data_IF_241526535720
#
_entry.id   IF_241526535720
#
_cell.length_a   1.000
_cell.length_b   1.000
_cell.length_c   1.000
_cell.angle_alpha   90.00
_cell.angle_beta   90.00
_cell.angle_gamma   90.00
#
_symmetry.space_group_name_H-M   'P 1'
#
loop_
_entity.id
_entity.type
_entity.pdbx_description
1 polymer ?
2 non-polymer ?
3 water ?
#
# COMPACT_ATOMS: atom_id res chain seq x y z
N UNK A 1 11.50 -19.15 0.92
CA UNK A 1 10.90 -18.14 1.89
C UNK A 1 10.80 -18.68 3.33
N UNK A 2 10.95 -17.78 4.33
CA UNK A 2 10.76 -18.15 5.73
C UNK A 2 9.30 -18.47 6.05
N UNK A 3 9.06 -19.11 7.20
CA UNK A 3 7.76 -19.51 7.61
C UNK A 3 6.86 -18.35 7.94
N UNK A 4 7.44 -17.27 8.39
CA UNK A 4 6.63 -16.11 8.79
C UNK A 4 7.45 -14.84 8.68
N UNK A 5 6.81 -13.73 8.29
CA UNK A 5 7.44 -12.41 8.32
C UNK A 5 6.34 -11.41 8.66
N UNK A 6 6.72 -10.38 9.43
CA UNK A 6 5.79 -9.31 9.74
C UNK A 6 6.61 -8.05 9.84
N UNK A 7 6.53 -7.21 8.81
CA UNK A 7 7.38 -6.03 8.72
C UNK A 7 7.05 -5.00 9.79
N UNK A 8 5.88 -5.12 10.43
CA UNK A 8 5.60 -4.26 11.59
C UNK A 8 6.62 -4.50 12.69
N UNK A 9 7.14 -5.73 12.83
CA UNK A 9 8.14 -6.08 13.87
C UNK A 9 9.57 -5.63 13.47
N UNK A 10 9.77 -5.13 12.25
CA UNK A 10 11.08 -4.72 11.76
C UNK A 10 11.18 -3.18 11.55
N UNK A 11 10.16 -2.45 12.00
CA UNK A 11 10.21 -0.98 11.98
C UNK A 11 9.85 -0.31 10.66
N UNK A 12 9.27 -1.07 9.74
CA UNK A 12 9.11 -0.60 8.34
C UNK A 12 7.67 -0.13 8.01
N UNK A 13 6.80 -0.03 9.01
CA UNK A 13 5.38 0.27 8.79
C UNK A 13 4.93 1.40 9.71
N UNK A 14 4.33 2.40 9.10
CA UNK A 14 3.78 3.55 9.84
C UNK A 14 2.38 3.20 10.41
N UNK A 15 1.88 4.00 11.34
CA UNK A 15 0.52 3.74 11.84
C UNK A 15 -0.54 3.81 10.75
N UNK A 16 -1.68 3.21 11.07
CA UNK A 16 -2.79 3.08 10.12
C UNK A 16 -3.40 4.44 9.89
N UNK A 17 -3.64 4.71 8.62
CA UNK A 17 -4.19 5.98 8.16
C UNK A 17 -5.69 5.80 7.75
N UNK A 18 -6.32 6.94 7.40
CA UNK A 18 -7.75 6.90 7.05
C UNK A 18 -7.91 7.76 5.82
N UNK A 19 -8.31 7.15 4.71
CA UNK A 19 -8.61 7.91 3.50
C UNK A 19 -9.86 8.79 3.59
N UNK A 20 -10.74 8.46 4.54
CA UNK A 20 -12.00 9.17 4.63
C UNK A 20 -12.87 8.99 3.41
N UNK A 21 -13.58 10.07 3.02
CA UNK A 21 -14.61 10.01 1.97
C UNK A 21 -13.99 10.40 0.61
N UNK A 22 -12.93 9.71 0.26
CA UNK A 22 -12.19 9.98 -0.95
C UNK A 22 -11.68 8.63 -1.44
N UNK A 23 -11.86 8.32 -2.72
CA UNK A 23 -11.39 7.05 -3.26
C UNK A 23 -9.91 7.00 -3.62
N UNK A 24 -9.09 7.32 -2.63
CA UNK A 24 -7.67 7.48 -2.78
C UNK A 24 -6.88 6.26 -2.29
N UNK A 25 -7.55 5.10 -2.20
CA UNK A 25 -6.90 3.86 -1.74
C UNK A 25 -5.56 3.62 -2.49
N UNK A 26 -5.58 3.85 -3.81
CA UNK A 26 -4.41 3.63 -4.66
C UNK A 26 -3.22 4.49 -4.17
N UNK A 27 -3.50 5.68 -3.64
CA UNK A 27 -2.43 6.56 -3.14
C UNK A 27 -1.83 6.01 -1.83
N UNK A 28 -2.71 5.56 -0.94
CA UNK A 28 -2.26 4.97 0.35
C UNK A 28 -1.41 3.74 0.08
N UNK A 29 -1.87 2.87 -0.83
CA UNK A 29 -1.10 1.70 -1.21
C UNK A 29 0.33 2.04 -1.70
N UNK A 30 0.38 3.00 -2.63
CA UNK A 30 1.64 3.44 -3.20
C UNK A 30 2.58 4.01 -2.10
N UNK A 31 2.05 4.91 -1.30
CA UNK A 31 2.85 5.57 -0.27
C UNK A 31 3.30 4.58 0.81
N UNK A 32 2.42 3.66 1.23
CA UNK A 32 2.80 2.65 2.22
C UNK A 32 3.97 1.83 1.75
N UNK A 33 3.91 1.46 0.44
CA UNK A 33 5.02 0.73 -0.14
C UNK A 33 6.34 1.52 -0.12
N UNK A 34 6.29 2.81 -0.47
CA UNK A 34 7.51 3.63 -0.52
C UNK A 34 8.02 3.84 0.92
N UNK A 35 7.11 4.06 1.85
CA UNK A 35 7.53 4.17 3.28
C UNK A 35 8.33 2.99 3.73
N UNK A 36 7.87 1.77 3.36
CA UNK A 36 8.53 0.56 3.78
C UNK A 36 9.85 0.34 3.05
N UNK A 37 9.83 0.51 1.72
CA UNK A 37 11.10 0.32 0.93
C UNK A 37 12.19 1.30 1.36
N UNK A 38 11.82 2.52 1.70
CA UNK A 38 12.77 3.55 2.12
C UNK A 38 13.41 3.16 3.46
N UNK A 39 12.59 2.66 4.39
CA UNK A 39 13.12 2.19 5.70
C UNK A 39 14.03 0.97 5.57
N UNK A 40 13.60 0.01 4.76
CA UNK A 40 14.35 -1.22 4.60
C UNK A 40 15.77 -0.98 3.94
N UNK A 41 15.89 0.05 3.10
CA UNK A 41 17.16 0.53 2.50
C UNK A 41 18.13 1.10 3.51
N UNK A 42 17.64 1.40 4.71
CA UNK A 42 18.50 1.84 5.79
C UNK A 42 18.27 3.27 6.20
N UNK A 43 17.13 3.85 5.88
CA UNK A 43 16.81 5.18 6.30
C UNK A 43 15.79 5.10 7.45
N UNK A 44 15.62 6.19 8.21
CA UNK A 44 14.58 6.24 9.23
C UNK A 44 13.18 6.12 8.62
N UNK A 45 12.28 5.49 9.32
CA UNK A 45 10.88 5.52 8.93
C UNK A 45 10.35 6.92 9.00
N UNK A 46 9.72 7.33 7.91
CA UNK A 46 9.10 8.65 7.80
C UNK A 46 7.73 8.51 7.13
N UNK A 47 6.72 9.20 7.63
CA UNK A 47 5.40 9.24 6.99
C UNK A 47 5.46 10.17 5.75
N UNK A 48 4.99 9.62 4.64
CA UNK A 48 5.08 10.33 3.34
C UNK A 48 3.69 10.76 2.91
N UNK A 49 3.64 11.60 1.86
CA UNK A 49 2.41 12.30 1.51
C UNK A 49 1.52 11.62 0.45
N UNK A 50 0.38 11.08 0.88
CA UNK A 50 -0.63 10.67 -0.09
C UNK A 50 -1.23 11.86 -0.82
N UNK A 51 -1.35 12.98 -0.11
CA UNK A 51 -1.95 14.16 -0.75
C UNK A 51 -1.20 14.61 -1.99
N UNK A 52 0.12 14.51 -1.98
CA UNK A 52 0.92 14.81 -3.15
C UNK A 52 0.34 14.08 -4.37
N UNK A 53 0.06 12.79 -4.20
CA UNK A 53 -0.52 12.01 -5.28
C UNK A 53 -1.93 12.42 -5.63
N UNK A 54 -2.76 12.58 -4.61
CA UNK A 54 -4.18 12.88 -4.86
C UNK A 54 -4.33 14.17 -5.66
N UNK A 55 -3.53 15.16 -5.27
CA UNK A 55 -3.65 16.50 -5.86
C UNK A 55 -2.80 16.72 -7.12
N UNK A 56 -1.64 16.05 -7.22
CA UNK A 56 -0.60 16.39 -8.25
C UNK A 56 -0.39 15.33 -9.35
N UNK A 57 -0.72 14.06 -9.08
CA UNK A 57 -0.56 13.01 -10.09
C UNK A 57 -1.64 13.18 -11.15
N UNK A 58 -1.22 13.61 -12.33
CA UNK A 58 -2.17 13.88 -13.41
C UNK A 58 -2.54 12.67 -14.24
N UNK A 59 -1.92 11.51 -14.01
CA UNK A 59 -2.33 10.31 -14.71
C UNK A 59 -3.62 9.70 -14.05
N UNK A 60 -3.64 9.77 -12.74
CA UNK A 60 -4.73 9.27 -11.91
C UNK A 60 -5.78 10.33 -11.68
N UNK A 61 -6.85 9.96 -10.97
CA UNK A 61 -8.02 10.79 -10.85
C UNK A 61 -8.34 11.17 -9.40
N UNK A 62 -7.33 11.32 -8.52
CA UNK A 62 -7.55 11.85 -7.15
C UNK A 62 -8.53 10.97 -6.42
N UNK A 63 -9.63 11.57 -5.89
CA UNK A 63 -10.66 10.84 -5.15
C UNK A 63 -11.51 9.89 -6.01
N UNK A 64 -11.42 10.04 -7.34
CA UNK A 64 -12.19 9.21 -8.26
C UNK A 64 -11.54 7.88 -8.56
N UNK A 65 -10.28 7.72 -8.17
CA UNK A 65 -9.61 6.44 -8.35
C UNK A 65 -8.28 6.58 -9.08
N UNK A 66 -7.57 5.45 -9.15
CA UNK A 66 -6.21 5.45 -9.68
C UNK A 66 -5.59 4.08 -9.64
N UNK A 67 -4.35 3.99 -10.10
CA UNK A 67 -3.65 2.75 -10.09
C UNK A 67 -2.27 3.01 -9.49
N UNK A 68 -1.78 2.07 -8.65
CA UNK A 68 -0.41 2.14 -8.10
C UNK A 68 0.63 2.23 -9.22
N UNK A 69 0.45 1.43 -10.28
CA UNK A 69 1.40 1.51 -11.42
C UNK A 69 1.54 2.95 -11.95
N UNK A 70 0.43 3.63 -12.14
CA UNK A 70 0.45 4.98 -12.67
C UNK A 70 1.11 5.92 -11.69
N UNK A 71 0.81 5.74 -10.37
CA UNK A 71 1.36 6.63 -9.37
C UNK A 71 2.89 6.50 -9.34
N UNK A 72 3.42 5.28 -9.36
CA UNK A 72 4.87 5.08 -9.42
C UNK A 72 5.46 5.75 -10.68
N UNK A 73 4.80 5.57 -11.81
CA UNK A 73 5.20 6.22 -13.07
C UNK A 73 5.26 7.76 -12.93
N UNK A 74 4.23 8.37 -12.36
CA UNK A 74 4.18 9.77 -12.13
C UNK A 74 5.34 10.27 -11.21
N UNK A 75 5.55 9.57 -10.11
CA UNK A 75 6.60 9.95 -9.21
C UNK A 75 7.97 9.99 -9.93
N UNK A 76 8.27 8.93 -10.67
CA UNK A 76 9.62 8.78 -11.25
C UNK A 76 9.78 9.75 -12.43
N UNK A 77 8.75 9.84 -13.28
CA UNK A 77 8.92 10.51 -14.57
C UNK A 77 8.41 11.92 -14.59
N UNK A 78 7.53 12.26 -13.65
CA UNK A 78 7.02 13.62 -13.55
C UNK A 78 7.49 14.40 -12.36
N UNK A 79 7.96 13.71 -11.32
CA UNK A 79 8.38 14.41 -10.08
C UNK A 79 9.82 14.05 -9.69
N UNK A 80 10.60 13.59 -10.67
CA UNK A 80 12.05 13.35 -10.49
C UNK A 80 12.36 12.31 -9.44
N UNK A 81 11.39 11.44 -9.12
CA UNK A 81 11.61 10.36 -8.19
C UNK A 81 11.29 10.73 -6.73
N UNK A 82 10.96 11.99 -6.51
CA UNK A 82 10.83 12.52 -5.17
C UNK A 82 9.45 12.31 -4.54
N UNK A 83 9.42 12.05 -3.22
CA UNK A 83 8.21 11.92 -2.47
C UNK A 83 8.27 12.86 -1.24
N UNK A 84 7.27 13.70 -1.11
CA UNK A 84 7.28 14.67 -0.02
C UNK A 84 6.80 14.03 1.27
N UNK A 85 7.19 14.61 2.38
CA UNK A 85 6.73 14.15 3.66
C UNK A 85 5.26 14.55 3.90
N UNK A 86 4.60 13.78 4.75
CA UNK A 86 3.26 14.05 5.16
C UNK A 86 3.20 15.39 5.90
N UNK A 87 4.19 15.63 6.72
CA UNK A 87 4.27 16.91 7.46
C UNK A 87 4.28 18.11 6.48
N UNK A 88 5.01 18.01 5.37
CA UNK A 88 5.10 19.11 4.42
C UNK A 88 3.85 19.27 3.55
N UNK A 89 3.12 18.15 3.32
CA UNK A 89 2.02 18.11 2.37
C UNK A 89 0.93 17.18 2.96
N UNK A 90 0.23 17.63 3.99
CA UNK A 90 -0.65 16.79 4.76
C UNK A 90 -1.93 16.41 4.03
N UNK A 91 -2.55 15.32 4.48
CA UNK A 91 -3.77 14.83 3.82
C UNK A 91 -4.97 15.66 4.25
N UNK A 92 -5.58 16.35 3.29
CA UNK A 92 -6.77 17.15 3.52
C UNK A 92 -7.99 16.65 2.77
N UNK A 93 -7.85 15.59 1.95
CA UNK A 93 -8.98 15.12 1.12
C UNK A 93 -9.95 14.14 1.80
N UNK A 94 -9.80 13.95 3.10
CA UNK A 94 -10.71 13.05 3.87
C UNK A 94 -12.20 13.44 3.80
N UNK A 95 -12.51 14.70 3.48
CA UNK A 95 -13.91 15.15 3.29
C UNK A 95 -14.33 15.09 1.83
N UNK A 96 -13.47 14.57 0.96
CA UNK A 96 -13.79 14.43 -0.44
C UNK A 96 -13.41 15.63 -1.30
N UNK A 97 -13.01 16.74 -0.68
CA UNK A 97 -12.54 17.95 -1.44
C UNK A 97 -11.16 17.66 -2.03
N UNK A 98 -10.93 18.09 -3.27
CA UNK A 98 -9.62 17.88 -3.90
C UNK A 98 -9.05 19.22 -4.32
N UNK A 99 -8.13 19.76 -3.51
CA UNK A 99 -7.56 21.04 -3.86
C UNK A 99 -6.61 20.88 -5.03
N UNK A 100 -6.28 22.00 -5.66
CA UNK A 100 -5.26 21.99 -6.71
C UNK A 100 -3.87 21.72 -6.13
N UNK A 101 -3.00 21.16 -6.96
CA UNK A 101 -1.64 20.80 -6.57
C UNK A 101 -0.90 22.08 -6.14
N UNK A 102 -0.19 22.03 -5.00
CA UNK A 102 0.51 23.27 -4.61
C UNK A 102 1.96 23.24 -5.12
N UNK A 103 2.68 22.17 -4.82
CA UNK A 103 4.11 21.96 -5.22
C UNK A 103 5.02 23.20 -5.36
N UNK A 104 5.72 23.56 -4.26
CA UNK A 104 6.82 24.57 -4.21
C UNK A 104 7.66 24.56 -2.91
N UNK A 105 8.87 24.00 -2.95
CA UNK A 105 9.70 24.01 -1.77
C UNK A 105 9.31 23.03 -0.65
N UNK A 106 8.62 21.95 -1.03
CA UNK A 106 8.27 20.92 -0.06
C UNK A 106 9.49 20.17 0.42
N UNK A 107 9.44 19.63 1.53
CA UNK A 107 10.36 18.68 2.13
C UNK A 107 10.27 17.32 1.45
N UNK A 108 11.42 16.86 1.03
CA UNK A 108 11.47 15.56 0.38
C UNK A 108 11.82 14.52 1.46
N UNK A 109 10.98 13.51 1.60
CA UNK A 109 11.20 12.43 2.56
C UNK A 109 11.89 11.17 2.02
N UNK A 110 11.73 10.89 0.72
CA UNK A 110 12.22 9.68 0.12
C UNK A 110 12.35 9.93 -1.34
N UNK A 111 13.11 9.06 -1.99
CA UNK A 111 13.35 9.14 -3.44
C UNK A 111 13.36 7.70 -3.94
N UNK A 112 12.73 7.47 -5.07
CA UNK A 112 12.73 6.16 -5.72
C UNK A 112 13.30 6.30 -7.15
N UNK A 113 13.76 5.19 -7.71
CA UNK A 113 14.45 5.20 -9.01
C UNK A 113 13.66 4.45 -10.10
N UNK A 114 12.72 3.61 -9.68
CA UNK A 114 12.01 2.69 -10.59
C UNK A 114 10.91 2.01 -9.82
N UNK A 115 10.17 1.16 -10.51
CA UNK A 115 9.24 0.26 -9.84
C UNK A 115 9.15 -1.01 -10.64
N UNK A 116 8.76 -2.08 -9.95
CA UNK A 116 8.69 -3.39 -10.56
C UNK A 116 7.36 -4.05 -10.33
N UNK A 117 7.02 -4.95 -11.27
CA UNK A 117 5.81 -5.76 -11.17
C UNK A 117 6.23 -7.14 -10.75
N UNK A 118 5.54 -7.75 -9.83
CA UNK A 118 5.91 -9.05 -9.32
C UNK A 118 5.10 -10.12 -10.07
N UNK A 119 5.64 -11.33 -10.12
CA UNK A 119 4.90 -12.44 -10.70
C UNK A 119 3.58 -12.71 -9.98
N UNK A 120 2.64 -13.26 -10.72
CA UNK A 120 1.31 -13.59 -10.20
C UNK A 120 1.38 -14.98 -9.57
N UNK A 121 2.09 -15.10 -8.46
CA UNK A 121 2.47 -16.37 -7.88
C UNK A 121 2.65 -16.11 -6.38
N UNK A 122 1.78 -16.66 -5.54
CA UNK A 122 1.82 -16.34 -4.09
C UNK A 122 3.18 -16.68 -3.46
N UNK A 123 3.83 -17.74 -3.90
CA UNK A 123 5.13 -18.09 -3.31
C UNK A 123 6.23 -17.13 -3.69
N UNK A 124 6.18 -16.65 -4.94
CA UNK A 124 7.16 -15.69 -5.41
C UNK A 124 6.97 -14.40 -4.65
N UNK A 125 5.71 -14.05 -4.46
CA UNK A 125 5.36 -12.82 -3.74
C UNK A 125 5.88 -12.91 -2.27
N UNK A 126 5.65 -14.05 -1.64
CA UNK A 126 6.10 -14.27 -0.23
C UNK A 126 7.62 -14.09 -0.15
N UNK A 127 8.33 -14.69 -1.11
CA UNK A 127 9.79 -14.62 -1.11
C UNK A 127 10.31 -13.19 -1.27
N UNK A 128 9.71 -12.44 -2.18
CA UNK A 128 10.12 -11.10 -2.45
C UNK A 128 9.82 -10.20 -1.26
N UNK A 129 8.65 -10.41 -0.65
CA UNK A 129 8.24 -9.68 0.53
C UNK A 129 9.20 -9.93 1.69
N UNK A 130 9.59 -11.18 1.90
CA UNK A 130 10.49 -11.57 2.98
C UNK A 130 11.82 -10.89 2.87
N UNK A 131 12.31 -10.68 1.64
CA UNK A 131 13.63 -10.08 1.43
C UNK A 131 13.56 -8.57 1.35
N UNK A 132 12.49 -8.00 0.79
CA UNK A 132 12.50 -6.63 0.35
C UNK A 132 11.60 -5.65 1.10
N UNK A 133 10.56 -6.16 1.73
CA UNK A 133 9.65 -5.24 2.46
C UNK A 133 8.23 -5.18 1.91
N UNK A 134 7.38 -4.36 2.52
CA UNK A 134 5.93 -4.34 2.23
C UNK A 134 5.69 -3.98 0.77
N UNK A 135 4.66 -4.60 0.20
CA UNK A 135 4.36 -4.53 -1.24
C UNK A 135 2.97 -3.95 -1.51
N UNK A 136 2.82 -3.23 -2.63
CA UNK A 136 1.54 -2.66 -3.00
C UNK A 136 0.79 -3.80 -3.68
N UNK A 137 -0.49 -4.02 -3.31
CA UNK A 137 -1.27 -5.02 -3.99
C UNK A 137 -2.67 -4.48 -4.26
N UNK A 138 -3.32 -5.07 -5.25
CA UNK A 138 -4.72 -4.82 -5.50
C UNK A 138 -5.58 -6.04 -5.12
N UNK A 139 -6.79 -5.77 -4.63
CA UNK A 139 -7.76 -6.82 -4.24
C UNK A 139 -9.12 -6.42 -4.72
N UNK A 140 -9.98 -7.43 -4.79
CA UNK A 140 -11.42 -7.23 -4.75
C UNK A 140 -11.85 -6.97 -3.31
N UNK A 141 -12.35 -5.76 -3.04
CA UNK A 141 -12.67 -5.37 -1.65
C UNK A 141 -14.12 -5.68 -1.26
N UNK A 142 -14.84 -6.46 -2.07
CA UNK A 142 -16.25 -6.77 -1.78
C UNK A 142 -16.40 -7.36 -0.38
N UNK A 143 -15.58 -8.33 -0.04
CA UNK A 143 -15.69 -9.01 1.26
C UNK A 143 -15.09 -8.22 2.41
N UNK A 144 -14.36 -7.17 2.12
CA UNK A 144 -13.79 -6.32 3.19
C UNK A 144 -14.85 -5.50 3.91
N UNK A 145 -15.97 -5.24 3.22
CA UNK A 145 -16.95 -4.32 3.74
C UNK A 145 -17.58 -4.82 5.04
N UNK A 146 -17.74 -6.12 5.19
CA UNK A 146 -18.37 -6.72 6.38
C UNK A 146 -17.39 -7.35 7.36
N UNK A 147 -16.09 -7.21 7.08
CA UNK A 147 -15.07 -7.87 7.92
C UNK A 147 -14.94 -7.25 9.31
N UNK A 148 -14.89 -8.06 10.38
CA UNK A 148 -14.49 -7.55 11.73
C UNK A 148 -13.22 -8.13 12.29
N UNK A 149 -12.79 -9.27 11.78
CA UNK A 149 -11.58 -9.87 12.25
C UNK A 149 -11.61 -11.34 11.94
N UNK A 150 -10.49 -11.96 12.27
CA UNK A 150 -10.23 -13.33 11.96
C UNK A 150 -9.59 -13.49 10.59
N UNK A 151 -9.42 -14.73 10.15
CA UNK A 151 -8.84 -15.02 8.85
C UNK A 151 -9.92 -15.22 7.83
N UNK A 152 -9.95 -14.35 6.84
CA UNK A 152 -10.95 -14.46 5.78
C UNK A 152 -10.56 -15.55 4.81
N UNK A 153 -11.45 -16.54 4.59
CA UNK A 153 -11.18 -17.68 3.74
C UNK A 153 -12.13 -17.84 2.53
N UNK A 154 -13.17 -17.01 2.43
CA UNK A 154 -14.11 -17.14 1.29
C UNK A 154 -14.30 -15.76 0.69
N UNK A 155 -13.17 -15.15 0.34
CA UNK A 155 -13.18 -13.78 -0.18
C UNK A 155 -13.72 -13.76 -1.58
N UNK A 156 -14.67 -12.87 -1.85
CA UNK A 156 -15.16 -12.68 -3.23
C UNK A 156 -13.95 -12.26 -4.11
N UNK A 157 -13.77 -12.95 -5.23
CA UNK A 157 -12.58 -12.82 -6.05
C UNK A 157 -12.94 -12.63 -7.53
N UNK A 158 -13.55 -11.49 -7.85
CA UNK A 158 -14.07 -11.29 -9.19
C UNK A 158 -13.59 -10.07 -9.92
N UNK A 159 -13.34 -8.96 -9.21
CA UNK A 159 -12.93 -7.73 -9.87
C UNK A 159 -12.03 -6.92 -8.91
N UNK A 160 -10.88 -6.54 -9.39
CA UNK A 160 -9.94 -5.70 -8.57
C UNK A 160 -10.48 -4.29 -8.48
N UNK A 161 -10.64 -3.77 -7.27
CA UNK A 161 -11.17 -2.43 -7.08
C UNK A 161 -10.56 -1.65 -5.91
N UNK A 162 -9.50 -2.20 -5.32
CA UNK A 162 -8.93 -1.58 -4.11
C UNK A 162 -7.44 -1.85 -4.04
N UNK A 163 -6.68 -0.87 -3.56
CA UNK A 163 -5.26 -0.97 -3.40
C UNK A 163 -4.94 -0.93 -1.91
N UNK A 164 -4.16 -1.91 -1.47
CA UNK A 164 -3.78 -2.04 -0.05
C UNK A 164 -2.28 -2.36 0.04
N UNK A 165 -1.78 -2.60 1.27
CA UNK A 165 -0.40 -2.86 1.50
C UNK A 165 -0.19 -4.22 2.18
N UNK A 166 0.61 -5.08 1.56
CA UNK A 166 0.92 -6.40 2.06
C UNK A 166 2.11 -6.27 2.98
N UNK A 167 1.94 -6.62 4.26
CA UNK A 167 2.99 -6.40 5.25
C UNK A 167 3.61 -7.65 5.86
N UNK A 168 3.01 -8.81 5.63
CA UNK A 168 3.62 -10.03 6.17
C UNK A 168 2.76 -11.25 5.84
N UNK A 169 3.14 -12.38 6.42
CA UNK A 169 2.36 -13.58 6.31
C UNK A 169 2.85 -14.55 7.43
N UNK A 170 2.08 -15.60 7.62
CA UNK A 170 2.37 -16.69 8.61
C UNK A 170 1.94 -18.00 7.99
N UNK A 171 2.91 -18.80 7.59
CA UNK A 171 2.68 -20.15 7.08
C UNK A 171 2.52 -21.20 8.18
N UNK A 172 2.84 -20.84 9.44
CA UNK A 172 2.65 -21.70 10.62
C UNK A 172 1.32 -21.33 11.35
N UNK A 173 0.27 -21.34 10.59
CA UNK A 173 -1.06 -21.13 11.07
C UNK A 173 -1.87 -22.10 10.24
N UNK A 174 -2.98 -22.53 10.79
CA UNK A 174 -3.92 -23.34 10.05
C UNK A 174 -5.19 -22.54 10.07
N UNK A 175 -5.51 -21.87 8.95
CA UNK A 175 -4.76 -21.84 7.70
C UNK A 175 -3.67 -20.76 7.71
N UNK A 176 -2.76 -20.85 6.75
CA UNK A 176 -1.74 -19.82 6.54
C UNK A 176 -2.45 -18.54 6.09
N UNK A 177 -1.82 -17.41 6.39
CA UNK A 177 -2.47 -16.14 6.07
C UNK A 177 -1.46 -15.08 5.69
N UNK A 178 -1.97 -14.13 4.90
CA UNK A 178 -1.35 -12.85 4.63
C UNK A 178 -1.87 -11.81 5.62
N UNK A 179 -1.02 -10.84 5.94
CA UNK A 179 -1.32 -9.70 6.76
C UNK A 179 -1.36 -8.41 5.88
N UNK A 180 -2.48 -7.70 5.86
CA UNK A 180 -2.67 -6.55 4.96
C UNK A 180 -3.04 -5.30 5.78
N UNK A 181 -2.37 -4.19 5.51
CA UNK A 181 -2.69 -2.89 6.08
C UNK A 181 -3.69 -2.21 5.15
N UNK A 182 -4.84 -1.87 5.71
CA UNK A 182 -5.85 -1.14 5.00
C UNK A 182 -5.77 0.36 5.42
N UNK A 183 -6.51 1.18 4.71
CA UNK A 183 -6.51 2.63 4.88
C UNK A 183 -7.90 3.14 5.25
N UNK A 184 -8.55 2.44 6.13
CA UNK A 184 -9.93 2.82 6.55
C UNK A 184 -9.98 3.12 8.07
N UNK A 185 -8.86 3.57 8.60
CA UNK A 185 -8.62 3.87 10.02
C UNK A 185 -8.34 2.62 10.84
N UNK A 186 -7.78 2.86 12.04
CA UNK A 186 -7.55 1.79 13.00
C UNK A 186 -8.83 1.26 13.66
N UNK A 187 -9.99 1.82 13.36
CA UNK A 187 -11.24 1.35 13.94
C UNK A 187 -11.86 0.23 13.10
N UNK A 188 -11.31 0.00 11.91
CA UNK A 188 -11.78 -1.07 10.99
C UNK A 188 -10.92 -2.33 11.15
N UNK A 189 -11.52 -3.52 11.08
CA UNK A 189 -10.78 -4.77 11.10
C UNK A 189 -9.99 -4.99 12.38
N UNK A 190 -8.79 -5.54 12.25
CA UNK A 190 -7.91 -5.90 13.35
C UNK A 190 -6.94 -4.73 13.56
N UNK A 191 -7.44 -3.67 14.23
CA UNK A 191 -6.63 -2.47 14.47
C UNK A 191 -6.12 -1.90 13.10
N UNK A 192 -6.99 -1.99 12.08
CA UNK A 192 -6.76 -1.43 10.73
C UNK A 192 -6.26 -2.43 9.68
N UNK A 193 -5.99 -3.67 10.14
CA UNK A 193 -5.46 -4.74 9.33
C UNK A 193 -6.51 -5.83 9.08
N UNK A 194 -6.23 -6.62 8.06
CA UNK A 194 -6.99 -7.80 7.72
C UNK A 194 -6.04 -8.95 7.42
N UNK A 195 -6.46 -10.14 7.83
CA UNK A 195 -5.78 -11.39 7.47
C UNK A 195 -6.64 -12.17 6.51
N UNK A 196 -6.05 -12.58 5.40
CA UNK A 196 -6.73 -13.41 4.43
C UNK A 196 -5.95 -14.66 4.21
N UNK A 197 -6.64 -15.73 3.87
CA UNK A 197 -5.95 -17.00 3.68
C UNK A 197 -4.91 -16.88 2.58
N UNK A 198 -3.77 -17.51 2.77
CA UNK A 198 -2.67 -17.57 1.85
C UNK A 198 -2.63 -18.91 1.10
N UNK A 199 -2.49 -18.84 -0.21
CA UNK A 199 -2.36 -20.06 -1.04
C UNK A 199 -3.54 -20.37 -1.94
N UNK A 200 -4.63 -19.64 -1.79
CA UNK A 200 -5.87 -19.86 -2.60
C UNK A 200 -6.26 -18.59 -3.39
N UNK A 201 -5.29 -17.73 -3.61
CA UNK A 201 -5.50 -16.44 -4.30
C UNK A 201 -6.77 -15.70 -3.85
N UNK A 202 -6.94 -15.55 -2.54
CA UNK A 202 -8.05 -14.84 -1.95
C UNK A 202 -8.11 -13.37 -2.44
N UNK A 203 -9.30 -12.96 -2.87
CA UNK A 203 -9.59 -11.62 -3.30
C UNK A 203 -8.76 -11.21 -4.55
N UNK A 204 -8.23 -12.19 -5.27
CA UNK A 204 -7.39 -11.98 -6.42
C UNK A 204 -6.10 -11.22 -6.07
N UNK A 205 -5.58 -11.49 -4.88
CA UNK A 205 -4.46 -10.73 -4.34
C UNK A 205 -3.17 -10.88 -5.12
N UNK A 206 -3.06 -11.96 -5.91
CA UNK A 206 -1.80 -12.17 -6.65
C UNK A 206 -1.70 -11.41 -7.99
N UNK A 207 -2.75 -10.72 -8.38
CA UNK A 207 -2.88 -10.25 -9.75
C UNK A 207 -2.11 -9.00 -10.17
N UNK A 208 -1.91 -8.09 -9.21
CA UNK A 208 -1.37 -6.77 -9.50
C UNK A 208 -0.52 -6.32 -8.31
N UNK A 209 0.61 -7.01 -8.12
CA UNK A 209 1.55 -6.73 -7.05
C UNK A 209 2.73 -5.97 -7.62
N UNK A 210 3.11 -4.89 -6.94
CA UNK A 210 4.23 -4.08 -7.42
C UNK A 210 4.96 -3.44 -6.24
N UNK A 211 6.10 -2.87 -6.57
CA UNK A 211 6.90 -2.18 -5.57
C UNK A 211 7.79 -1.14 -6.21
N UNK A 212 8.00 -0.04 -5.48
CA UNK A 212 9.05 0.91 -5.81
C UNK A 212 10.39 0.28 -5.57
N UNK A 213 11.40 0.81 -6.25
CA UNK A 213 12.79 0.44 -6.05
C UNK A 213 13.52 1.67 -5.54
N UNK A 214 14.19 1.53 -4.40
CA UNK A 214 15.00 2.62 -3.82
C UNK A 214 16.45 2.24 -4.13
N UNK A 215 17.16 3.12 -4.78
CA UNK A 215 18.60 2.88 -5.03
C UNK A 215 18.79 1.91 -6.19
#
# INVERSE_FOLDING_TARGET
>A
APAAVDWREKGAVTPVKDQGQCGSCWAFSTIGNIEGQWQVAGNPLVSLSEQMLVSCDTIDFGCGGGLMDNAFNWIVNSNGGNVFTEASYPYVSGNGEQPQCQMNGHEIGAAITDHVDLPQDEDAIAAYLAENGPLAIAVDATSFMDYNGGILTSCTSEQLDHGVLLVGYNDASNPPYWIIKNSWSNMWGEDGYIRIEKGTNQCLMNQAVSSAVVG
#
